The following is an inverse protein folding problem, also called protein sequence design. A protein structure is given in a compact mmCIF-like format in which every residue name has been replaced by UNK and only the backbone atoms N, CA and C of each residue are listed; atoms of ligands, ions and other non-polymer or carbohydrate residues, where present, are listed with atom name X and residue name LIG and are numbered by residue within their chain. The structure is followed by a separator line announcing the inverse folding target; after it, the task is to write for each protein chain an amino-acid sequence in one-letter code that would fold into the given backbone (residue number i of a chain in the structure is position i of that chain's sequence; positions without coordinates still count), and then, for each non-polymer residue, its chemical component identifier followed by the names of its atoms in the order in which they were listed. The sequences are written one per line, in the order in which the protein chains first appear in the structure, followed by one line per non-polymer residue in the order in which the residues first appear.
data_IF_359624021421
#
_entry.id   IF_359624021421
#
_cell.length_a   1.000
_cell.length_b   1.000
_cell.length_c   1.000
_cell.angle_alpha   90.00
_cell.angle_beta   90.00
_cell.angle_gamma   90.00
#
_symmetry.space_group_name_H-M   'P 1'
#
loop_
_entity.id
_entity.type
_entity.pdbx_description
1 polymer ?
#
# COMPACT_ATOMS: atom_id res chain seq x y z
N UNK A 1 3.43 -16.60 -7.69
CA UNK A 1 4.09 -15.58 -7.73
C UNK A 1 5.05 -14.98 -6.20
N UNK A 2 3.95 -14.63 -5.55
CA UNK A 2 4.19 -13.98 -4.23
C UNK A 2 5.47 -15.03 -3.36
N UNK A 3 4.49 -16.10 -3.28
CA UNK A 3 5.05 -17.45 -2.48
C UNK A 3 6.86 -17.62 -2.90
N UNK A 4 6.68 -17.15 -3.97
CA UNK A 4 8.15 -17.66 -4.42
C UNK A 4 8.96 -16.25 -4.01
N UNK A 5 8.79 -15.54 -4.00
CA UNK A 5 9.76 -14.58 -3.58
C UNK A 5 9.84 -14.33 -2.12
N UNK A 6 8.38 -14.56 -1.40
CA UNK A 6 8.99 -14.94 -0.17
C UNK A 6 9.81 -16.06 0.24
N UNK A 7 9.54 -17.00 -0.31
CA UNK A 7 10.56 -18.24 0.07
C UNK A 7 12.24 -17.81 -0.49
N UNK A 8 12.01 -16.77 -2.00
CA UNK A 8 13.55 -16.41 -1.88
C UNK A 8 14.68 -15.54 -0.79
N UNK A 9 13.47 -14.78 -0.33
CA UNK A 9 14.16 -13.79 0.90
C UNK A 9 14.18 -14.93 2.13
N UNK A 10 13.43 -15.68 2.16
CA UNK A 10 13.82 -16.84 3.48
C UNK A 10 15.47 -17.56 2.93
N UNK A 11 15.09 -18.15 1.75
CA UNK A 11 16.57 -18.68 1.66
C UNK A 11 17.43 -17.70 1.96
N UNK A 12 17.47 -16.56 1.55
CA UNK A 12 18.84 -15.68 1.17
C UNK A 12 19.00 -15.47 3.01
N UNK A 13 17.85 -15.35 4.07
CA UNK A 13 18.40 -15.06 5.08
C UNK A 13 19.30 -16.26 5.57
N UNK A 14 18.69 -17.43 5.37
CA UNK A 14 19.28 -18.77 5.44
C UNK A 14 20.57 -19.17 5.17
N UNK A 15 20.94 -17.91 3.98
CA UNK A 15 21.97 -18.14 3.23
C UNK A 15 22.16 -19.25 2.54
N UNK A 16 20.94 -19.61 1.91
CA UNK A 16 20.71 -20.70 0.76
C UNK A 16 20.50 -20.44 -0.12
N UNK A 17 22.26 -19.77 -1.03
CA UNK A 17 22.04 -19.02 -2.29
C UNK A 17 21.23 -19.69 -3.35
N UNK A 18 21.82 -20.93 -4.09
CA UNK A 18 20.99 -21.74 -4.23
C UNK A 18 20.00 -21.85 -4.74
N UNK A 19 19.12 -22.20 -3.57
CA UNK A 19 17.79 -22.36 -3.11
C UNK A 19 16.99 -20.97 -3.70
N UNK A 20 17.97 -20.12 -3.48
CA UNK A 20 17.23 -18.33 -3.35
C UNK A 20 17.08 -18.01 -4.88
N UNK A 21 18.69 -18.82 -5.72
CA UNK A 21 18.37 -18.16 -6.87
C UNK A 21 17.37 -19.30 -7.61
N UNK A 22 17.14 -20.15 -7.21
CA UNK A 22 16.34 -21.63 -8.40
C UNK A 22 14.85 -20.67 -7.70
N UNK A 23 14.18 -20.07 -6.63
CA UNK A 23 13.06 -19.61 -5.94
C UNK A 23 13.21 -18.19 -7.42
N UNK A 24 14.15 -17.61 -7.56
CA UNK A 24 14.34 -16.49 -7.96
C UNK A 24 13.45 -16.04 -9.64
N UNK A 25 14.24 -17.59 -10.05
CA UNK A 25 14.04 -18.13 -11.96
C UNK A 25 12.69 -18.87 -11.69
N UNK A 26 12.01 -19.61 -11.05
CA UNK A 26 10.85 -19.45 -11.03
C UNK A 26 10.06 -18.46 -10.89
N UNK A 27 10.13 -18.00 -10.57
CA UNK A 27 9.29 -16.67 -10.02
C UNK A 27 9.03 -15.97 -11.62
N UNK A 28 10.08 -15.36 -12.20
CA UNK A 28 10.48 -14.79 -12.97
C UNK A 28 9.37 -15.41 -14.11
N UNK A 29 10.13 -17.16 -14.10
CA UNK A 29 9.15 -17.45 -15.28
C UNK A 29 7.70 -17.73 -15.62
N UNK A 30 7.33 -17.56 -13.81
CA UNK A 30 5.70 -17.86 -13.90
C UNK A 30 5.23 -16.20 -13.94
N UNK A 31 6.04 -14.86 -13.90
CA UNK A 31 5.41 -13.94 -14.20
C UNK A 31 5.12 -13.56 -15.78
N UNK A 32 6.22 -13.81 -16.35
CA UNK A 32 6.29 -13.94 -18.12
C UNK A 32 4.81 -15.15 -18.45
N UNK A 33 4.66 -16.22 -17.58
CA UNK A 33 3.53 -17.01 -18.22
C UNK A 33 2.26 -16.67 -17.77
N UNK A 34 2.35 -15.77 -16.50
CA UNK A 34 1.10 -15.06 -16.42
C UNK A 34 0.75 -13.84 -17.47
N UNK A 35 1.92 -12.95 -17.71
CA UNK A 35 1.68 -12.23 -18.59
C UNK A 35 1.63 -12.49 -20.15
N UNK A 36 1.69 -13.56 -20.66
CA UNK A 36 1.35 -14.40 -21.58
C UNK A 36 0.00 -15.17 -21.87
N UNK A 37 -0.17 -15.50 -20.82
CA UNK A 37 -1.36 -16.50 -20.56
C UNK A 37 -2.69 -15.18 -20.37
N UNK A 38 -2.37 -14.29 -19.90
CA UNK A 38 -3.88 -13.20 -18.95
C UNK A 38 -3.33 -12.09 -19.70
N UNK A 39 -2.82 -11.92 -20.51
CA UNK A 39 -2.63 -10.02 -20.97
C UNK A 39 -3.53 -10.26 -22.55
N UNK A 40 -4.44 -9.30 -22.84
CA UNK A 40 -4.85 -9.48 -24.00
C UNK A 40 -4.28 -7.50 -24.53
N UNK A 41 -3.53 -7.76 -25.42
CA UNK A 41 -2.96 -6.85 -26.32
C UNK A 41 -4.39 -5.95 -26.71
N UNK A 42 -4.87 -6.41 -27.45
CA UNK A 42 -5.90 -5.58 -28.41
C UNK A 42 -6.84 -5.02 -27.18
N UNK A 43 -6.97 -4.93 -26.18
CA UNK A 43 -8.29 -4.25 -24.99
C UNK A 43 -6.93 -3.52 -24.24
N UNK A 44 -5.75 -3.93 -23.92
CA UNK A 44 -4.99 -3.18 -22.76
C UNK A 44 -5.14 -3.84 -21.39
N UNK A 45 -5.88 -5.61 -21.45
CA UNK A 45 -6.06 -5.55 -20.13
C UNK A 45 -5.37 -7.10 -19.59
N UNK A 46 -5.78 -7.46 -18.14
CA UNK A 46 -5.46 -8.75 -18.19
C UNK A 46 -7.20 -9.83 -17.16
N UNK A 47 -6.70 -10.89 -18.38
CA UNK A 47 -8.16 -11.81 -17.93
C UNK A 47 -9.64 -10.99 -18.17
N UNK A 48 -10.34 -10.59 -17.28
CA UNK A 48 -11.43 -9.91 -17.42
C UNK A 48 -11.99 -8.37 -17.51
N UNK A 49 -10.43 -7.75 -17.00
CA UNK A 49 -9.94 -6.17 -16.89
C UNK A 49 -10.60 -6.10 -15.75
N UNK A 50 -11.04 -6.85 -14.70
CA UNK A 50 -11.43 -6.04 -13.55
C UNK A 50 -10.95 -5.19 -12.65
N UNK A 51 -10.72 -4.69 -11.67
CA UNK A 51 -9.67 -4.31 -10.54
C UNK A 51 -9.17 -4.65 -10.01
N UNK A 52 -9.07 -6.52 -9.88
CA UNK A 52 -8.24 -7.67 -9.17
C UNK A 52 -7.49 -7.90 -10.22
N UNK A 53 -8.13 -8.09 -11.14
CA UNK A 53 -7.43 -8.51 -12.78
C UNK A 53 -6.36 -7.97 -12.87
N UNK A 54 -6.66 -6.68 -13.41
CA UNK A 54 -5.76 -5.47 -13.49
C UNK A 54 -4.44 -4.94 -12.40
N UNK A 55 -5.17 -5.05 -10.86
CA UNK A 55 -3.41 -5.05 -9.97
C UNK A 55 -2.74 -6.42 -10.06
N UNK A 56 -3.29 -7.26 -9.81
CA UNK A 56 -2.93 -8.87 -8.98
C UNK A 56 -1.62 -8.35 -9.99
N UNK A 57 -1.64 -8.40 -11.07
CA UNK A 57 -0.26 -9.13 -12.28
C UNK A 57 0.57 -7.71 -12.16
N UNK A 58 0.68 -5.93 -11.83
CA UNK A 58 1.19 -5.49 -11.32
C UNK A 58 1.47 -5.78 -10.15
N UNK A 59 0.90 -5.92 -8.85
CA UNK A 59 1.97 -6.19 -7.54
C UNK A 59 2.62 -6.99 -7.30
N UNK A 60 2.01 -8.37 -8.15
CA UNK A 60 3.91 -9.17 -8.26
C UNK A 60 4.30 -9.08 -9.26
N UNK A 61 4.51 -8.14 -10.18
CA UNK A 61 5.52 -7.91 -11.41
C UNK A 61 5.34 -8.43 -12.28
N UNK A 62 4.35 -9.04 -12.54
CA UNK A 62 3.92 -10.35 -13.73
C UNK A 62 3.84 -9.30 -15.11
N UNK A 63 3.99 -7.63 -15.06
CA UNK A 63 3.28 -6.58 -16.21
C UNK A 63 4.90 -5.69 -16.42
N UNK A 64 5.53 -6.39 -17.85
CA UNK A 64 6.15 -5.69 -18.29
C UNK A 64 6.31 -4.25 -17.75
N UNK A 65 7.69 -3.43 -17.44
CA UNK A 65 7.82 -2.39 -17.18
C UNK A 65 7.30 -1.45 -18.38
N UNK A 66 7.30 -1.91 -19.80
CA UNK A 66 6.60 -1.48 -20.71
C UNK A 66 5.38 -0.72 -20.91
N UNK A 67 4.65 -1.91 -20.49
CA UNK A 67 3.16 -2.05 -20.37
C UNK A 67 2.47 -0.99 -19.20
N UNK A 68 3.71 -1.32 -17.97
CA UNK A 68 3.09 -0.56 -16.81
C UNK A 68 1.84 0.56 -16.30
N UNK A 69 3.05 1.71 -17.36
CA UNK A 69 2.00 2.86 -17.08
C UNK A 69 0.54 2.44 -17.73
N UNK A 70 0.63 2.10 -18.83
CA UNK A 70 -0.73 1.85 -19.62
C UNK A 70 -2.05 0.98 -18.89
N UNK A 71 -1.08 -0.48 -18.48
CA UNK A 71 -2.37 -1.39 -17.74
C UNK A 71 -2.67 -0.45 -16.41
N UNK A 72 -1.78 0.58 -15.60
CA UNK A 72 -2.31 1.32 -14.47
C UNK A 72 -3.07 2.43 -14.61
N UNK A 73 -2.85 2.97 -15.98
CA UNK A 73 -4.11 4.40 -16.52
C UNK A 73 -4.94 3.24 -16.94
N UNK A 74 -4.81 2.26 -17.48
CA UNK A 74 -6.39 1.73 -18.17
C UNK A 74 -7.25 1.22 -16.42
N UNK A 75 -6.80 0.69 -15.82
CA UNK A 75 -7.30 0.05 -14.56
C UNK A 75 -7.82 1.34 -13.97
N UNK A 76 -7.22 2.28 -13.61
CA UNK A 76 -7.68 3.48 -13.05
C UNK A 76 -9.03 4.31 -13.85
N UNK A 77 -9.06 4.07 -14.96
CA UNK A 77 -9.74 4.78 -16.14
C UNK A 77 -10.99 4.22 -16.09
N UNK A 78 -10.62 2.71 -15.64
CA UNK A 78 -11.93 1.33 -15.88
C UNK A 78 -12.57 2.06 -14.42
N UNK A 79 -11.71 2.04 -13.65
CA UNK A 79 -12.48 2.00 -12.38
C UNK A 79 -13.35 3.56 -12.26
N UNK A 80 -13.28 4.48 -12.32
CA UNK A 80 -13.90 5.63 -12.80
C UNK A 80 -15.32 5.42 -13.92
N UNK A 81 -15.36 4.79 -14.88
CA UNK A 81 -15.66 4.52 -16.20
C UNK A 81 -16.96 3.66 -15.27
N UNK A 82 -16.33 2.51 -15.43
CA UNK A 82 -17.42 1.25 -15.44
C UNK A 82 -18.06 0.88 -13.77
N UNK A 83 -16.83 1.17 -12.36
CA UNK A 83 -17.12 1.06 -11.18
C UNK A 83 -17.59 2.37 -10.83
N UNK A 84 -17.45 3.85 -11.53
CA UNK A 84 -18.20 4.83 -10.56
C UNK A 84 -17.55 5.67 -9.64
N UNK A 85 -15.88 5.16 -9.95
CA UNK A 85 -15.08 5.56 -8.49
C UNK A 85 -15.59 4.48 -6.99
N UNK A 86 -15.51 3.20 -7.35
CA UNK A 86 -15.94 2.30 -5.99
C UNK A 86 -15.24 1.06 -6.49
N UNK A 87 -14.56 0.87 -5.09
CA UNK A 87 -13.97 -0.16 -5.03
C UNK A 87 -14.66 -1.76 -5.48
N UNK A 88 -14.07 -2.30 -6.29
CA UNK A 88 -15.13 -3.47 -7.03
C UNK A 88 -14.24 -4.37 -6.92
N UNK A 89 -13.41 -4.84 -5.64
CA UNK A 89 -12.92 -6.29 -5.71
C UNK A 89 -13.82 -6.60 -4.04
N UNK A 90 -13.37 -7.72 -4.19
CA UNK A 90 -14.50 -8.53 -2.55
C UNK A 90 -13.21 -8.70 -1.85
N UNK A 91 -13.05 -9.80 -0.99
CA UNK A 91 -12.32 -9.97 -0.12
C UNK A 91 -10.74 -10.39 -0.08
N UNK A 92 -10.96 -11.56 -1.28
CA UNK A 92 -9.10 -11.10 -1.16
C UNK A 92 -8.69 -10.58 -2.54
N UNK A 93 -9.26 -9.14 -3.37
CA UNK A 93 -8.49 -8.46 -3.85
C UNK A 93 -8.48 -7.27 -2.78
N UNK A 94 -9.30 -7.19 -1.83
CA UNK A 94 -9.35 -5.59 -0.85
C UNK A 94 -7.99 -5.57 -0.78
N UNK A 95 -7.20 -6.75 -0.11
CA UNK A 95 -5.70 -6.40 0.67
C UNK A 95 -4.67 -6.45 -0.78
N UNK A 96 -5.06 -6.90 -2.11
CA UNK A 96 -4.13 -7.16 -3.10
C UNK A 96 -4.00 -5.39 -3.51
N UNK A 97 -5.34 -4.92 -3.25
CA UNK A 97 -5.92 -3.42 -3.89
C UNK A 97 -4.76 -2.74 -3.23
N UNK A 98 -5.09 -3.03 -1.93
CA UNK A 98 -4.65 -2.17 -0.54
C UNK A 98 -3.02 -1.82 -0.98
N UNK A 99 -2.12 -2.98 -1.01
CA UNK A 99 -0.93 -3.53 -0.60
C UNK A 99 -0.43 -2.49 -2.33
N UNK A 100 -0.70 -2.74 -3.65
CA UNK A 100 -0.46 -2.36 -4.53
C UNK A 100 -0.49 -1.28 -4.34
N UNK A 101 -1.43 -0.06 -4.11
CA UNK A 101 -1.83 1.35 -3.68
C UNK A 101 -0.82 1.97 -2.78
N UNK A 102 -0.33 1.23 -1.60
CA UNK A 102 0.63 1.67 -0.72
C UNK A 102 2.06 1.20 -1.76
N UNK A 103 2.28 0.48 -2.09
CA UNK A 103 3.64 0.40 -2.80
C UNK A 103 4.00 1.38 -4.13
N UNK A 104 2.80 1.55 -4.95
CA UNK A 104 2.64 2.27 -5.97
C UNK A 104 2.37 4.00 -5.66
N UNK A 105 2.06 4.58 -4.17
CA UNK A 105 1.85 5.69 -3.52
C UNK A 105 0.24 6.04 -4.22
N UNK A 106 -0.39 4.97 -4.91
CA UNK A 106 -1.54 5.49 -5.40
C UNK A 106 -2.71 6.29 -4.06
N UNK A 107 -1.62 6.94 -3.53
CA UNK A 107 -2.83 7.39 -2.11
C UNK A 107 -4.53 7.99 -2.57
N UNK A 108 -4.08 8.82 -3.58
CA UNK A 108 -5.23 9.22 -3.89
C UNK A 108 -6.71 8.59 -4.66
N UNK A 109 -6.11 8.13 -5.05
CA UNK A 109 -7.02 6.61 -5.82
C UNK A 109 -7.43 5.58 -5.22
N UNK A 110 -6.70 5.58 -3.96
CA UNK A 110 -7.85 4.44 -2.85
C UNK A 110 -8.66 5.28 -1.98
N UNK A 111 -8.36 6.56 -1.63
CA UNK A 111 -9.16 8.08 -0.85
C UNK A 111 -10.13 7.93 -1.47
N UNK A 112 -10.06 8.25 -2.77
CA UNK A 112 -11.68 8.83 -3.45
C UNK A 112 -12.37 7.43 -3.45
N UNK A 113 -11.92 6.18 -3.56
CA UNK A 113 -13.00 4.92 -3.45
C UNK A 113 -13.24 5.19 -1.76
N UNK A 114 -12.74 5.02 -1.20
CA UNK A 114 -13.52 4.92 0.57
C UNK A 114 -13.96 6.33 0.35
N UNK A 115 -14.21 7.39 0.03
CA UNK A 115 -15.07 8.76 0.30
C UNK A 115 -16.43 8.29 -0.25
N UNK A 116 -16.68 7.10 -0.79
CA UNK A 116 -18.00 6.70 -1.78
C UNK A 116 -18.84 6.51 -0.51
N UNK A 117 -20.00 6.65 -0.37
CA UNK A 117 -20.94 6.46 0.26
C UNK A 117 -21.93 5.93 0.01
N UNK A 118 -22.51 5.31 -1.37
CA UNK A 118 -22.95 4.88 -1.59
C UNK A 118 -22.32 3.21 -1.98
N UNK A 119 -23.09 2.17 -2.66
CA UNK A 119 -23.14 1.39 -2.51
C UNK A 119 -22.29 0.79 -4.18
N UNK A 120 -21.23 -0.38 -4.09
CA UNK A 120 -20.30 -0.16 -2.42
C UNK A 120 -19.01 -0.01 -1.98
N UNK A 121 -18.96 -0.11 -0.69
CA UNK A 121 -18.01 1.21 -0.18
C UNK A 121 -18.15 0.45 1.46
N UNK A 122 -16.88 1.10 2.55
CA UNK A 122 -16.96 0.95 3.53
C UNK A 122 -17.73 2.16 4.19
N UNK A 123 -17.95 3.60 3.86
CA UNK A 123 -18.51 4.38 4.16
C UNK A 123 -20.60 3.83 4.17
N UNK A 124 -20.29 3.20 3.03
CA UNK A 124 -22.56 2.29 2.70
C UNK A 124 -22.19 2.13 4.10
N UNK A 125 -21.18 0.95 4.04
CA UNK A 125 -21.43 -0.07 5.72
C UNK A 125 -21.51 0.83 6.52
N UNK A 126 -21.06 2.14 6.96
CA UNK A 126 -21.22 2.77 8.41
C UNK A 126 -22.55 3.39 8.69
N UNK A 127 -23.14 3.84 6.97
CA UNK A 127 -24.33 4.44 6.54
C UNK A 127 -25.43 3.73 7.44
N UNK A 128 -24.98 1.91 6.80
CA UNK A 128 -26.25 1.49 7.21
C UNK A 128 -25.91 0.81 8.36
N UNK A 129 -25.02 1.17 9.12
CA UNK A 129 -25.34 0.85 10.55
C UNK A 129 -23.97 0.05 11.16
N UNK A 130 -22.86 -0.40 9.98
CA UNK A 130 -22.05 -1.34 10.71
C UNK A 130 -21.31 -0.52 11.69
N UNK A 131 -20.73 -1.42 12.43
CA UNK A 131 -19.73 -1.73 13.73
C UNK A 131 -18.70 -2.18 13.51
N UNK A 132 -18.82 -3.22 12.42
CA UNK A 132 -17.65 -4.02 12.00
C UNK A 132 -17.54 -4.25 10.56
N UNK A 133 -16.46 -4.58 9.54
CA UNK A 133 -16.40 -5.41 8.50
C UNK A 133 -17.78 -6.20 8.58
N UNK A 134 -18.68 -6.15 7.16
CA UNK A 134 -19.34 -7.46 6.72
C UNK A 134 -18.72 -8.40 5.87
N UNK A 135 -18.99 -9.30 5.79
CA UNK A 135 -18.59 -10.32 4.77
C UNK A 135 -19.08 -10.40 3.53
N UNK A 136 -19.90 -9.30 3.24
CA UNK A 136 -20.26 -8.81 1.66
C UNK A 136 -20.58 -7.21 1.64
N UNK A 137 -20.07 -6.53 0.68
CA UNK A 137 -20.73 -4.96 0.59
C UNK A 137 -22.15 -4.69 0.78
N UNK A 138 -22.95 -5.60 0.28
CA UNK A 138 -24.46 -5.39 0.90
C UNK A 138 -24.94 -5.87 2.07
N UNK A 139 -23.82 -6.75 3.28
CA UNK A 139 -25.08 -7.21 4.51
C UNK A 139 -25.44 -8.05 4.10
N UNK A 140 -25.79 -8.64 3.54
CA UNK A 140 -26.73 -9.78 3.39
C UNK A 140 -25.91 -11.20 3.79
N UNK A 141 -24.53 -11.20 3.96
CA UNK A 141 -23.85 -12.36 5.09
C UNK A 141 -23.62 -11.83 6.28
N UNK A 142 -22.70 -12.51 7.02
CA UNK A 142 -21.87 -11.90 8.12
C UNK A 142 -21.68 -10.67 8.04
N UNK A 143 -22.12 -9.90 9.09
CA UNK A 143 -22.18 -8.38 9.88
C UNK A 143 -20.73 -8.49 10.75
N UNK A 144 -19.57 -9.33 10.80
CA UNK A 144 -18.97 -9.29 11.46
C UNK A 144 -17.53 -10.16 10.91
N UNK A 145 -16.86 -9.91 9.98
CA UNK A 145 -15.99 -10.73 9.28
C UNK A 145 -14.53 -9.83 8.59
N UNK A 146 -13.86 -10.34 9.16
CA UNK A 146 -12.31 -9.28 8.77
C UNK A 146 -11.89 -9.28 7.37
N UNK A 147 -12.84 -10.06 6.43
CA UNK A 147 -12.47 -9.78 5.34
C UNK A 147 -11.74 -8.65 4.26
N UNK A 148 -12.87 -8.05 4.64
CA UNK A 148 -12.53 -6.09 4.27
C UNK A 148 -11.64 -5.43 5.10
N UNK A 149 -10.64 -6.16 6.62
CA UNK A 149 -9.87 -5.30 7.34
C UNK A 149 -8.40 -5.44 6.36
N UNK A 150 -8.23 -5.46 5.44
CA UNK A 150 -6.82 -5.06 5.01
C UNK A 150 -6.87 -4.13 4.89
N UNK A 151 -7.77 -2.90 4.61
CA UNK A 151 -7.57 -1.69 4.00
C UNK A 151 -6.87 -1.03 5.64
N UNK A 152 -7.11 -1.47 6.93
CA UNK A 152 -6.03 -0.67 7.63
C UNK A 152 -4.76 -0.90 7.60
N UNK A 153 -4.18 -1.75 6.99
CA UNK A 153 -3.08 -1.56 6.86
C UNK A 153 -2.26 -0.32 6.17
N UNK A 154 -3.75 0.13 5.34
CA UNK A 154 -3.19 1.64 4.33
C UNK A 154 -3.14 2.99 5.26
N UNK A 155 -3.83 2.44 6.39
CA UNK A 155 -4.08 4.14 7.30
C UNK A 155 -2.91 3.98 7.84
N UNK A 156 -1.73 2.72 8.52
CA UNK A 156 -0.80 2.71 9.08
C UNK A 156 0.48 3.16 7.90
N UNK A 157 0.43 2.26 7.20
CA UNK A 157 1.40 2.48 6.14
C UNK A 157 1.72 3.30 5.21
N UNK A 158 0.25 4.16 4.51
CA UNK A 158 0.40 4.91 4.04
C UNK A 158 -0.12 6.54 4.71
N UNK A 159 -1.17 6.35 5.55
CA UNK A 159 -1.44 7.81 5.95
C UNK A 159 -0.64 8.24 6.92
N UNK A 160 -0.11 6.74 7.69
CA UNK A 160 0.61 7.22 8.80
C UNK A 160 2.34 6.93 8.40
N UNK A 161 2.12 6.33 7.23
CA UNK A 161 3.14 6.44 7.09
C UNK A 161 4.40 5.53 7.80
N UNK A 162 3.52 4.91 8.55
CA UNK A 162 4.90 3.97 8.98
C UNK A 162 5.11 2.45 8.59
N UNK A 163 6.29 1.92 7.87
CA UNK A 163 6.61 0.81 7.06
C UNK A 163 7.79 -0.33 8.14
N UNK A 164 7.65 -1.16 7.89
CA UNK A 164 8.56 -2.33 9.11
C UNK A 164 9.39 -2.30 8.20
N UNK A 165 10.90 -2.48 8.15
CA UNK A 165 11.80 -2.86 7.22
C UNK A 165 12.01 -3.98 7.13
N UNK A 166 11.96 -5.04 5.96
CA UNK A 166 11.98 -6.28 5.89
C UNK A 166 13.24 -6.79 6.41
N UNK A 167 14.63 -5.99 6.05
CA UNK A 167 15.63 -6.46 6.41
C UNK A 167 16.07 -6.46 7.73
N UNK A 168 14.82 -5.61 8.91
CA UNK A 168 15.55 -5.47 10.12
C UNK A 168 13.77 -5.91 10.96
N UNK A 169 13.52 -7.18 10.89
CA UNK A 169 12.77 -7.18 11.06
C UNK A 169 11.85 -6.92 12.52
N UNK A 170 10.90 -7.02 13.04
CA UNK A 170 9.93 -7.09 14.24
C UNK A 170 10.50 -5.29 14.86
N UNK A 171 10.28 -4.11 14.04
CA UNK A 171 10.45 -2.81 14.02
C UNK A 171 11.69 -1.90 14.98
N UNK A 172 12.73 -3.51 14.38
CA UNK A 172 14.23 -2.37 14.93
C UNK A 172 14.75 -1.55 13.68
N UNK A 173 13.88 -1.26 12.86
CA UNK A 173 14.16 -0.16 11.95
C UNK A 173 12.58 -0.28 11.07
N UNK A 174 12.74 1.35 11.16
CA UNK A 174 11.29 1.72 10.31
C UNK A 174 11.45 2.61 9.38
N UNK A 175 10.62 2.66 8.34
CA UNK A 175 10.49 3.57 7.69
C UNK A 175 8.91 4.68 7.91
N UNK A 176 9.44 6.17 8.00
CA UNK A 176 8.31 7.10 8.01
C UNK A 176 8.36 7.63 7.11
N UNK A 177 7.58 7.46 6.06
CA UNK A 177 6.44 7.57 5.02
C UNK A 177 5.30 8.05 4.88
N UNK A 178 4.89 9.17 5.21
CA UNK A 178 3.60 9.61 5.08
C UNK A 178 3.16 10.27 3.64
N UNK A 179 2.28 9.27 3.07
CA UNK A 179 1.85 9.15 2.07
C UNK A 179 0.62 10.22 2.05
N UNK A 180 0.06 11.20 1.32
CA UNK A 180 -1.39 12.45 1.94
C UNK A 180 -2.21 12.83 1.05
N UNK A 181 -3.46 11.95 1.20
CA UNK A 181 -4.33 12.34 -0.05
C UNK A 181 -4.81 13.50 0.19
N UNK A 182 -5.45 13.95 -0.83
CA UNK A 182 -5.69 15.23 -1.38
C UNK A 182 -6.80 15.31 -0.12
N UNK A 183 -7.17 16.66 0.69
CA UNK A 183 -7.82 16.87 1.83
C UNK A 183 -7.66 16.18 2.83
N UNK A 184 -6.92 15.30 3.09
CA UNK A 184 -6.65 15.45 4.95
C UNK A 184 -5.56 16.03 5.13
N UNK A 185 -5.23 16.64 6.06
CA UNK A 185 -4.59 17.97 6.78
C UNK A 185 -3.89 16.92 8.27
N UNK A 186 -4.31 16.10 8.57
CA UNK A 186 -3.53 15.37 9.76
C UNK A 186 -3.64 13.86 9.81
N UNK A 187 -2.82 13.61 10.52
CA UNK A 187 -3.25 12.13 11.02
C UNK A 187 -2.52 11.46 12.39
N UNK A 188 -2.94 11.12 13.02
CA UNK A 188 -1.84 10.58 14.56
C UNK A 188 -2.39 9.13 14.79
N UNK A 189 -1.22 8.26 14.93
CA UNK A 189 -1.03 7.08 14.79
C UNK A 189 0.10 6.12 16.08
N UNK A 190 -0.78 5.17 16.54
CA UNK A 190 0.20 4.61 17.54
C UNK A 190 0.67 3.61 16.96
N UNK A 191 1.73 2.57 17.16
CA UNK A 191 1.79 1.20 17.23
C UNK A 191 2.77 0.28 18.12
N UNK A 192 2.23 -0.57 18.91
CA UNK A 192 2.80 -1.15 19.72
C UNK A 192 3.95 -2.01 18.95
N UNK A 193 4.98 -1.91 19.66
CA UNK A 193 6.12 -2.74 19.64
C UNK A 193 7.19 -4.04 19.77
N UNK A 194 7.47 -5.00 19.82
CA UNK A 194 8.59 -5.61 21.31
C UNK A 194 9.29 -4.55 21.72
N UNK A 195 9.49 -3.39 21.01
CA UNK A 195 10.61 -2.37 21.65
C UNK A 195 9.60 -0.96 22.56
N UNK A 196 8.76 -1.14 22.49
CA UNK A 196 7.71 -0.27 23.03
C UNK A 196 6.96 0.55 21.33
N UNK A 197 5.55 1.33 22.48
CA UNK A 197 5.07 2.34 21.37
C UNK A 197 6.24 3.43 20.48
N UNK A 198 5.97 2.90 19.03
CA UNK A 198 6.42 3.82 17.48
C UNK A 198 4.88 4.52 17.90
N UNK A 199 5.03 5.85 18.19
CA UNK A 199 3.88 7.22 17.43
C UNK A 199 4.48 8.12 16.29
N UNK A 200 3.53 8.15 15.83
CA UNK A 200 3.47 9.47 14.40
C UNK A 200 2.21 10.27 14.03
N UNK A 201 2.99 11.41 14.46
CA UNK A 201 1.98 12.39 14.62
C UNK A 201 2.08 13.66 13.03
N UNK A 202 1.20 13.75 12.02
CA UNK A 202 1.63 15.11 11.27
C UNK A 202 0.33 15.59 10.84
N UNK A 203 0.42 17.02 10.33
CA UNK A 203 -0.36 17.69 10.39
C UNK A 203 0.39 18.92 8.72
N UNK A 204 -0.61 19.16 8.18
CA UNK A 204 -0.40 19.68 7.26
C UNK A 204 -1.07 20.82 7.51
N UNK A 205 -0.38 22.09 7.32
CA UNK A 205 -0.61 24.12 7.26
C UNK A 205 -0.13 24.75 6.86
N UNK A 206 -0.73 25.46 5.44
CA UNK A 206 -0.35 26.67 4.33
C UNK A 206 0.76 25.58 3.88
N UNK A 207 1.18 24.33 3.10
CA UNK A 207 1.58 23.46 2.36
C UNK A 207 2.81 23.59 3.44
N UNK A 208 2.88 23.42 4.43
CA UNK A 208 4.31 23.20 5.85
C UNK A 208 3.65 22.07 6.46
N UNK A 209 4.43 20.57 6.60
CA UNK A 209 3.89 19.72 6.75
C UNK A 209 4.87 19.60 8.66
N UNK A 210 4.13 19.46 9.65
CA UNK A 210 4.65 19.31 11.02
C UNK A 210 4.66 18.02 10.86
N UNK A 211 6.04 17.44 11.35
CA UNK A 211 5.73 15.99 11.74
C UNK A 211 6.68 15.48 13.28
N UNK A 212 5.87 15.13 14.24
CA UNK A 212 6.45 14.19 15.00
C UNK A 212 6.33 12.65 14.88
N UNK A 213 7.91 12.39 15.27
CA UNK A 213 8.21 11.02 15.28
C UNK A 213 8.64 10.14 16.97
N UNK A 214 7.75 10.07 17.82
CA UNK A 214 8.15 9.32 18.77
C UNK A 214 8.74 7.92 18.71
N UNK A 215 10.21 7.28 18.52
CA UNK A 215 10.64 5.80 18.78
C UNK A 215 11.06 5.10 19.74
N UNK A 216 10.80 4.04 20.46
CA UNK A 216 11.43 3.86 21.56
C UNK A 216 13.23 3.34 21.57
N UNK A 217 14.02 3.70 22.54
CA UNK A 217 15.06 3.26 22.31
C UNK A 217 15.54 1.53 21.86
N UNK A 218 16.38 1.61 20.97
CA UNK A 218 16.92 0.57 20.44
C UNK A 218 16.38 0.35 18.88
N UNK A 219 15.48 0.99 18.81
CA UNK A 219 15.18 1.29 17.45
C UNK A 219 15.06 2.57 16.41
N UNK A 220 15.57 2.25 15.25
CA UNK A 220 15.85 3.42 14.37
C UNK A 220 15.30 3.35 13.47
N UNK A 221 14.84 4.72 12.71
CA UNK A 221 13.81 5.27 11.57
C UNK A 221 14.70 5.77 10.45
N UNK A 222 14.58 5.71 9.50
CA UNK A 222 14.76 6.58 8.10
C UNK A 222 13.28 7.41 8.07
N UNK A 223 13.17 8.49 7.70
CA UNK A 223 12.75 9.41 7.64
C UNK A 223 12.74 9.69 6.22
N UNK A 224 11.46 9.96 5.13
CA UNK A 224 11.76 9.97 4.12
C UNK A 224 10.41 11.34 3.92
N UNK A 225 11.51 12.03 3.22
CA UNK A 225 10.90 13.53 2.73
C UNK A 225 10.28 13.60 2.13
N UNK A 226 8.73 13.75 1.92
CA UNK A 226 7.66 13.95 1.12
C UNK A 226 8.45 15.01 -0.49
N UNK A 227 7.70 14.27 -1.84
CA UNK A 227 8.32 14.89 -2.91
C UNK A 227 7.98 16.23 -2.98
N UNK A 228 8.65 17.59 -3.48
CA UNK A 228 8.43 18.58 -3.46
C UNK A 228 8.80 19.46 -2.28
N UNK A 229 8.87 19.26 -1.52
CA UNK A 229 9.70 19.54 -0.25
C UNK A 229 10.76 20.49 -0.45
N UNK A 230 10.85 21.97 -0.42
CA UNK A 230 11.80 22.83 -1.34
C UNK A 230 12.64 22.77 0.22
N UNK A 231 12.03 22.93 1.43
CA UNK A 231 13.04 23.15 2.65
C UNK A 231 12.33 22.00 3.57
N UNK A 232 13.76 21.22 4.41
CA UNK A 232 13.75 20.67 5.73
C UNK A 232 13.87 21.28 7.06
N UNK A 233 13.12 21.30 8.24
CA UNK A 233 14.25 21.57 9.56
C UNK A 233 13.89 20.26 10.53
N UNK A 234 14.64 19.97 11.09
CA UNK A 234 14.58 19.08 12.29
C UNK A 234 14.88 19.41 13.57
N UNK A 235 14.55 19.29 14.68
CA UNK A 235 14.52 20.28 15.66
C UNK A 235 14.36 21.69 15.67
N UNK A 236 14.19 22.36 14.65
CA UNK A 236 14.54 23.91 14.80
C UNK A 236 15.70 24.45 13.61
N UNK A 237 16.80 23.13 13.55
CA UNK A 237 17.73 23.14 12.80
C UNK A 237 17.43 23.16 11.20
N UNK A 238 18.06 23.86 10.46
CA UNK A 238 17.65 23.39 8.93
C UNK A 238 18.58 22.76 8.25
N UNK A 239 18.13 21.25 7.56
CA UNK A 239 18.66 20.15 6.78
C UNK A 239 18.35 20.12 5.23
N UNK A 240 19.87 19.64 5.13
CA UNK A 240 19.88 19.83 3.12
C UNK A 240 18.97 18.38 2.85
N UNK A 241 18.51 18.73 2.07
CA UNK A 241 17.60 18.16 1.50
C UNK A 241 18.54 17.26 -0.07
N UNK A 242 20.11 17.16 0.36
CA UNK A 242 20.45 16.49 -0.71
C UNK A 242 20.16 14.94 -0.55
N UNK A 243 19.16 14.06 0.17
CA UNK A 243 19.14 13.10 -0.21
C UNK A 243 17.47 12.70 0.54
N UNK A 244 16.92 12.59 -0.26
CA UNK A 244 15.45 12.46 0.13
C UNK A 244 14.41 11.87 1.20
N UNK A 245 16.29 11.22 2.13
CA UNK A 245 15.76 10.58 3.78
C UNK A 245 16.58 11.19 4.71
N UNK A 246 15.77 11.16 5.59
CA UNK A 246 16.93 11.48 7.44
C UNK A 246 16.84 10.60 7.99
N UNK A 247 18.13 9.79 8.52
CA UNK A 247 18.00 9.08 9.66
C UNK A 247 17.93 9.51 10.85
N UNK A 248 16.89 8.71 11.85
CA UNK A 248 16.76 9.05 13.10
C UNK A 248 17.11 8.15 13.84
#
# INVERSE_FOLDING_TARGET
SECLGTMEKIALILREEKEAQEFAVRRKNLNELIHQSFYHPSEGIYSTGSQLDMCYPMLVGAVPDSLYDDVKRKMMTDTEKQYKGHIAVGLVGVPILTEWAIRNREVDFLYQMLKKRDYPGYLYMIDNGATATWESWNGERSRVHNCYNGIGAWFYQAIGGLRMDETAPGYRHVFIDPQIPEGVTWAKMTKDTPYGVIAVDWELTDNIMTLQVDIPAGVTATLCIPDGAVACKMNGKNVRIEKKTIQL
#
